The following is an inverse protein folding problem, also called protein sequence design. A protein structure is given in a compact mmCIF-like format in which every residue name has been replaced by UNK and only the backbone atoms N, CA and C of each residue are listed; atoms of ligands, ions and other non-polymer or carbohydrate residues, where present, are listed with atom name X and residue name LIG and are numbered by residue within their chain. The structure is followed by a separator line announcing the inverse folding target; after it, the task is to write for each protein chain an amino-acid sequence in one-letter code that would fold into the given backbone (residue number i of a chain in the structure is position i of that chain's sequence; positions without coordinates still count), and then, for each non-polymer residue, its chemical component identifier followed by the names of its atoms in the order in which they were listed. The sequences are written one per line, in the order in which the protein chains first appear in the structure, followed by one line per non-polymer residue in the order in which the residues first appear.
data_IF_123678404116
#
_entry.id   IF_123678404116
#
_cell.length_a   1.000
_cell.length_b   1.000
_cell.length_c   1.000
_cell.angle_alpha   90.00
_cell.angle_beta   90.00
_cell.angle_gamma   90.00
#
_symmetry.space_group_name_H-M   'P 1'
#
loop_
_entity.id
_entity.type
_entity.pdbx_description
1 polymer ?
#
# COMPACT_ATOMS: atom_id res chain seq x y z
N UNK A 1 -10.41 -3.81 -5.75
CA UNK A 1 -10.18 -2.16 -4.92
C UNK A 1 -11.47 -1.73 -4.46
N UNK A 2 -11.91 -0.91 -5.26
CA UNK A 2 -12.83 0.01 -4.42
C UNK A 2 -13.87 -0.89 -4.40
N UNK A 3 -14.05 -2.01 -4.52
CA UNK A 3 -14.85 -2.97 -3.67
C UNK A 3 -14.75 -3.47 -2.09
N UNK A 4 -13.30 -3.78 -2.20
CA UNK A 4 -12.50 -4.26 -1.08
C UNK A 4 -12.42 -3.09 0.06
N UNK A 5 -12.16 -1.68 -0.28
CA UNK A 5 -11.22 -1.03 0.86
C UNK A 5 -12.36 0.69 0.36
N UNK A 6 -12.41 0.47 -0.88
CA UNK A 6 -12.91 2.39 -1.59
C UNK A 6 -13.64 2.64 -0.75
N UNK A 7 -14.98 2.39 -0.74
CA UNK A 7 -15.84 2.69 0.28
C UNK A 7 -15.60 2.68 1.64
N UNK A 8 -14.51 2.28 2.03
CA UNK A 8 -14.56 2.21 3.93
C UNK A 8 -14.71 3.59 3.97
N UNK A 9 -15.44 3.40 5.56
CA UNK A 9 -15.17 4.96 6.05
C UNK A 9 -13.96 5.00 6.71
N UNK A 10 -13.66 4.22 7.67
CA UNK A 10 -12.38 3.72 8.03
C UNK A 10 -10.84 3.84 7.17
N UNK A 11 -9.91 4.66 7.51
CA UNK A 11 -8.50 4.16 7.08
C UNK A 11 -8.14 3.03 7.07
N UNK A 12 -7.87 2.62 5.81
CA UNK A 12 -7.10 1.01 5.37
C UNK A 12 -6.11 0.93 4.96
N UNK A 13 -5.24 0.15 5.62
CA UNK A 13 -3.31 0.07 4.18
C UNK A 13 -3.75 -1.44 4.14
N UNK A 14 -4.09 -1.84 2.32
CA UNK A 14 -3.66 -3.26 2.29
C UNK A 14 -2.29 -3.47 1.23
N UNK A 15 -2.07 -4.73 1.36
CA UNK A 15 -0.71 -4.89 0.60
C UNK A 15 -1.28 -6.22 0.03
N UNK A 16 -0.81 -5.90 -1.33
CA UNK A 16 -0.59 -7.41 -1.93
C UNK A 16 0.97 -7.66 -2.82
N UNK A 17 0.78 -9.35 -2.10
CA UNK A 17 2.10 -9.82 -2.55
C UNK A 17 2.56 -10.60 -4.00
N UNK A 18 3.14 -10.19 -4.22
CA UNK A 18 3.11 -10.85 -5.75
C UNK A 18 4.64 -11.44 -6.12
N UNK A 19 4.68 -12.64 -7.08
CA UNK A 19 5.29 -13.44 -7.51
C UNK A 19 6.24 -13.00 -8.47
N UNK A 20 7.47 -13.53 -8.68
CA UNK A 20 8.17 -12.92 -9.97
C UNK A 20 7.15 -12.50 -11.42
N UNK A 21 6.37 -13.48 -11.92
CA UNK A 21 5.19 -13.11 -12.60
C UNK A 21 4.00 -12.47 -12.56
N UNK A 22 4.57 -11.76 -11.67
CA UNK A 22 3.39 -10.47 -11.18
C UNK A 22 1.69 -10.85 -10.82
N UNK A 23 2.00 -12.30 -10.01
CA UNK A 23 0.66 -12.97 -9.91
C UNK A 23 0.75 -12.42 -8.45
N UNK A 24 -0.63 -12.14 -7.85
CA UNK A 24 -0.82 -11.63 -6.55
C UNK A 24 -0.93 -13.48 -5.71
N UNK A 25 -0.15 -13.52 -4.84
CA UNK A 25 0.04 -14.73 -4.16
C UNK A 25 -1.04 -14.23 -3.04
N UNK A 26 -0.92 -13.50 -1.90
CA UNK A 26 -1.80 -13.33 -1.08
C UNK A 26 -2.10 -11.81 -0.43
N UNK A 27 -2.65 -11.46 0.24
CA UNK A 27 -3.37 -10.10 0.07
C UNK A 27 -4.05 -9.90 1.70
N UNK A 28 -3.02 -8.54 2.49
CA UNK A 28 -3.60 -8.76 4.33
C UNK A 28 -3.87 -6.96 4.05
N UNK A 29 -4.67 -6.49 5.23
CA UNK A 29 -5.22 -5.72 5.61
C UNK A 29 -3.91 -4.96 6.92
N UNK A 30 -3.70 -4.64 6.54
CA UNK A 30 -1.91 -4.83 7.77
C UNK A 30 -2.39 -3.31 8.63
N UNK A 31 -2.85 -2.53 8.59
CA UNK A 31 -3.78 -1.29 9.31
C UNK A 31 -5.01 -1.41 8.78
N UNK A 32 -5.95 -0.94 9.87
CA UNK A 32 -7.25 -0.35 10.06
C UNK A 32 -6.85 1.00 10.96
N UNK A 33 -6.79 1.92 10.55
CA UNK A 33 -6.98 2.88 11.46
C UNK A 33 -8.28 3.67 11.61
N UNK A 34 -8.20 4.66 12.49
CA UNK A 34 -10.00 5.56 12.81
C UNK A 34 -9.78 6.88 11.39
N UNK A 35 -11.08 7.59 11.66
CA UNK A 35 -10.92 8.58 10.49
C UNK A 35 -9.85 9.54 10.37
N UNK A 36 -9.05 9.77 11.47
CA UNK A 36 -7.38 10.55 11.76
C UNK A 36 -6.53 10.26 11.25
N UNK A 37 -6.36 9.12 11.28
CA UNK A 37 -4.89 8.47 11.04
C UNK A 37 -4.60 6.81 11.55
N UNK A 38 -4.03 6.00 10.31
CA UNK A 38 -3.67 4.81 10.52
C UNK A 38 -2.20 4.85 10.66
N UNK A 39 -1.74 4.67 11.73
CA UNK A 39 -0.29 4.44 12.13
C UNK A 39 0.00 2.37 11.27
N UNK A 40 0.61 2.68 10.44
CA UNK A 40 1.38 1.67 9.61
C UNK A 40 2.97 1.20 9.73
N UNK A 41 2.90 0.57 10.23
CA UNK A 41 4.69 0.34 10.61
C UNK A 41 4.97 -1.06 9.48
N UNK A 42 6.36 -0.49 8.94
CA UNK A 42 7.02 -1.13 8.06
C UNK A 42 7.48 -2.42 8.37
N UNK A 43 7.71 -2.51 9.58
CA UNK A 43 7.92 -4.35 9.80
C UNK A 43 6.90 -5.27 9.63
N UNK A 44 5.71 -4.87 10.14
CA UNK A 44 4.34 -5.38 9.43
C UNK A 44 4.20 -6.26 8.11
N UNK A 45 4.45 -5.13 7.27
CA UNK A 45 4.34 -5.02 6.01
C UNK A 45 5.59 -5.95 5.26
N UNK A 46 6.93 -5.48 6.12
CA UNK A 46 7.80 -6.93 5.72
C UNK A 46 8.10 -7.89 6.09
N UNK A 47 7.61 -8.60 7.23
CA UNK A 47 7.25 -9.55 7.50
C UNK A 47 6.25 -10.26 7.01
N UNK A 48 5.14 -9.69 6.63
CA UNK A 48 4.49 -10.50 5.82
C UNK A 48 5.00 -10.46 4.34
N UNK A 49 6.04 -9.81 3.62
CA UNK A 49 5.92 -10.09 2.76
C UNK A 49 7.28 -11.43 2.52
N UNK A 50 7.86 -11.08 3.44
CA UNK A 50 8.47 -12.26 3.48
C UNK A 50 7.89 -14.03 3.84
N UNK A 51 7.10 -13.66 4.76
CA UNK A 51 5.84 -14.87 4.89
C UNK A 51 5.50 -15.61 3.88
N UNK A 52 4.92 -14.56 2.74
CA UNK A 52 4.29 -14.79 1.56
C UNK A 52 5.40 -14.91 0.29
N UNK A 53 6.77 -14.86 0.42
CA UNK A 53 7.47 -15.13 -0.57
C UNK A 53 6.88 -13.98 -1.27
N UNK A 54 6.97 -12.85 -1.16
CA UNK A 54 6.64 -12.39 -1.88
C UNK A 54 8.30 -11.28 -2.81
N UNK A 55 7.56 -11.09 -4.42
CA UNK A 55 9.50 -10.56 -4.46
C UNK A 55 8.75 -8.69 -4.85
N UNK A 56 7.48 -8.89 -5.30
CA UNK A 56 7.03 -7.60 -5.15
C UNK A 56 5.73 -7.01 -4.10
N UNK A 57 5.75 -5.95 -3.99
CA UNK A 57 4.43 -5.74 -3.29
C UNK A 57 3.65 -4.36 -3.86
N UNK A 58 2.54 -4.18 -4.12
CA UNK A 58 1.75 -3.32 -4.26
C UNK A 58 1.16 -2.60 -3.19
N UNK A 59 1.21 -1.36 -2.63
CA UNK A 59 0.47 -0.80 -1.46
C UNK A 59 -0.48 0.17 -1.61
N UNK A 60 -1.89 -0.28 -1.12
CA UNK A 60 -3.47 0.25 -1.12
C UNK A 60 -3.60 0.95 -0.23
N UNK A 61 -3.91 2.45 0.06
CA UNK A 61 -4.40 3.14 0.97
C UNK A 61 -5.45 4.31 0.64
N UNK A 62 -6.55 3.35 1.35
CA UNK A 62 -8.16 4.54 0.87
C UNK A 62 -8.16 5.63 1.52
N UNK A 63 -8.83 7.02 1.20
CA UNK A 63 -9.23 7.82 1.84
C UNK A 63 -10.51 8.19 1.66
N UNK A 64 -10.84 7.86 2.84
CA UNK A 64 -12.60 8.09 2.66
C UNK A 64 -13.21 9.07 2.51
N UNK A 65 -11.98 10.57 2.75
CA UNK A 65 -12.64 12.29 2.85
C UNK A 65 -12.38 11.98 0.71
N UNK A 66 -12.23 11.19 -0.40
CA UNK A 66 -12.25 11.30 -1.55
C UNK A 66 -11.05 12.23 -2.12
N UNK A 67 -10.20 12.24 -1.39
CA UNK A 67 -9.07 13.21 -2.28
C UNK A 67 -7.76 11.70 -2.71
N UNK A 68 -7.47 12.60 -3.81
CA UNK A 68 -6.72 11.34 -4.46
C UNK A 68 -5.28 11.72 -4.20
N UNK A 69 -5.19 13.07 -3.66
CA UNK A 69 -3.39 13.17 -3.67
C UNK A 69 -3.07 12.51 -2.05
N UNK A 70 -1.64 12.24 -2.09
CA UNK A 70 -1.31 11.37 -1.08
C UNK A 70 -1.29 12.69 -0.12
N UNK A 71 -0.71 12.06 0.77
CA UNK A 71 -0.62 13.07 2.29
C UNK A 71 0.85 12.58 2.60
N UNK A 72 1.62 13.58 2.99
CA UNK A 72 2.88 13.61 3.84
C UNK A 72 4.01 12.38 4.17
N UNK A 73 3.18 11.42 4.99
CA UNK A 73 2.92 10.05 5.55
C UNK A 73 2.60 9.08 4.79
N UNK A 74 1.77 9.41 3.60
CA UNK A 74 1.92 8.72 2.47
C UNK A 74 3.63 8.01 1.40
N UNK A 75 3.51 9.44 1.51
CA UNK A 75 4.95 9.44 0.55
C UNK A 75 5.81 9.04 1.44
N UNK A 76 6.50 9.85 2.83
CA UNK A 76 7.40 9.19 3.44
C UNK A 76 7.21 7.79 4.15
N UNK A 77 6.03 7.27 3.91
CA UNK A 77 5.91 5.56 4.51
C UNK A 77 6.56 5.07 3.31
N UNK A 78 6.12 5.40 1.57
CA UNK A 78 6.41 4.59 0.72
C UNK A 78 8.36 4.79 0.37
N UNK A 79 8.55 5.84 0.91
CA UNK A 79 10.34 6.29 0.57
C UNK A 79 11.04 5.22 1.46
N UNK A 80 10.05 5.41 2.69
CA UNK A 80 10.74 4.30 3.78
C UNK A 80 10.41 2.76 3.40
N UNK A 81 9.75 2.53 3.18
CA UNK A 81 9.18 1.26 2.29
C UNK A 81 9.86 0.15 1.63
N UNK A 82 10.47 1.48 0.37
CA UNK A 82 11.21 0.80 -0.79
C UNK A 82 12.64 0.97 -0.12
N UNK A 83 13.22 1.75 0.61
CA UNK A 83 14.37 2.05 0.99
C UNK A 83 14.97 0.79 2.13
N UNK A 84 14.20 -0.19 2.80
CA UNK A 84 14.14 -0.68 3.28
C UNK A 84 13.67 -2.36 2.36
N UNK A 85 12.54 -2.55 1.46
CA UNK A 85 12.33 -3.78 1.21
C UNK A 85 13.58 -3.67 0.01
N UNK A 86 14.21 -2.82 -0.80
CA UNK A 86 15.40 -3.49 -1.21
C UNK A 86 16.38 -3.89 -1.14
N UNK A 87 16.82 -3.88 0.28
CA UNK A 87 17.65 -4.34 1.35
C UNK A 87 17.21 -6.16 1.47
N UNK A 88 16.09 -6.59 1.40
CA UNK A 88 15.31 -8.09 1.08
C UNK A 88 15.32 -8.10 -0.57
N UNK A 89 15.36 -7.62 -1.83
CA UNK A 89 15.51 -7.94 -2.90
C UNK A 89 13.55 -8.17 -2.99
N UNK A 90 13.02 -6.84 -2.38
CA UNK A 90 11.93 -6.73 -2.63
C UNK A 90 11.40 -5.64 -3.19
N UNK A 91 10.82 -5.54 -4.38
CA UNK A 91 10.35 -4.08 -5.00
C UNK A 91 9.18 -3.73 -4.53
N UNK A 92 8.94 -2.41 -4.12
CA UNK A 92 7.89 -1.80 -4.16
C UNK A 92 7.52 -1.35 -5.56
N UNK A 93 6.57 -1.98 -6.36
CA UNK A 93 6.01 -2.11 -7.68
C UNK A 93 4.90 -1.04 -8.04
N UNK A 94 3.51 -0.67 -6.80
CA UNK A 94 3.47 0.42 -7.03
C UNK A 94 2.79 0.76 -5.20
N UNK A 95 2.01 2.04 -5.58
CA UNK A 95 1.49 2.71 -4.04
C UNK A 95 0.20 3.03 -4.38
N UNK A 96 -1.00 2.79 -4.59
CA UNK A 96 -2.26 3.35 -4.53
C UNK A 96 -3.07 4.08 -4.05
N UNK A 97 -3.36 5.44 -4.21
CA UNK A 97 -4.10 5.72 -3.41
C UNK A 97 -5.42 5.34 -4.03
N UNK A 98 -6.26 4.69 -3.20
CA UNK A 98 -8.19 4.86 -3.77
C UNK A 98 -9.44 5.36 -2.73
N UNK A 99 -10.27 6.14 -3.91
CA UNK A 99 -11.69 6.45 -3.13
C UNK A 99 -12.73 5.66 -3.58
N UNK A 100 -13.81 5.89 -3.59
CA UNK A 100 -15.49 5.74 -3.90
C UNK A 100 -15.29 6.11 -5.47
N UNK A 101 -15.23 7.31 -6.03
CA UNK A 101 -14.79 8.02 -7.27
C UNK A 101 -13.39 7.77 -8.02
N UNK A 102 -12.34 8.12 -7.63
CA UNK A 102 -11.42 7.68 -7.94
C UNK A 102 -10.20 6.73 -7.44
N UNK A 103 -8.83 6.30 -8.35
CA UNK A 103 -7.72 5.87 -7.61
C UNK A 103 -6.32 6.96 -8.36
N UNK A 104 -5.22 6.50 -7.78
CA UNK A 104 -3.89 7.40 -8.72
C UNK A 104 -2.53 6.66 -7.89
N UNK A 105 -1.94 6.31 -8.64
CA UNK A 105 -0.78 5.47 -8.69
C UNK A 105 0.11 6.27 -8.32
N UNK A 106 1.02 6.43 -7.46
CA UNK A 106 2.57 7.19 -7.32
C UNK A 106 3.57 6.57 -8.58
N UNK A 107 3.61 5.47 -9.08
CA UNK A 107 4.06 4.93 -10.20
C UNK A 107 3.92 5.85 -11.51
N UNK A 108 2.51 5.58 -11.54
CA UNK A 108 2.07 6.75 -12.57
C UNK A 108 1.93 8.15 -12.32
N UNK A 109 2.23 8.72 -11.32
CA UNK A 109 2.12 10.07 -11.22
C UNK A 109 4.45 10.01 -10.96
N UNK A 110 4.89 8.92 -11.17
CA UNK A 110 6.36 9.33 -11.13
C UNK A 110 6.92 9.80 -9.71
N UNK A 111 6.07 9.24 -8.96
CA UNK A 111 6.85 9.78 -7.25
C UNK A 111 7.30 8.59 -6.24
N UNK A 112 7.34 7.86 -7.08
CA UNK A 112 7.95 5.95 -6.58
C UNK A 112 9.43 6.39 -6.30
#
# INVERSE_FOLDING_TARGET
LRSIIGSSQDEQFLTFFLNASNEVTAEEVITIGTINHATVYPRKILGAAIKYKALRLILVHNHPGGSLDPSYSDITLTSKLKSMSNLFDIEIYDHIIVTSSGYMSFREKRIL
#
